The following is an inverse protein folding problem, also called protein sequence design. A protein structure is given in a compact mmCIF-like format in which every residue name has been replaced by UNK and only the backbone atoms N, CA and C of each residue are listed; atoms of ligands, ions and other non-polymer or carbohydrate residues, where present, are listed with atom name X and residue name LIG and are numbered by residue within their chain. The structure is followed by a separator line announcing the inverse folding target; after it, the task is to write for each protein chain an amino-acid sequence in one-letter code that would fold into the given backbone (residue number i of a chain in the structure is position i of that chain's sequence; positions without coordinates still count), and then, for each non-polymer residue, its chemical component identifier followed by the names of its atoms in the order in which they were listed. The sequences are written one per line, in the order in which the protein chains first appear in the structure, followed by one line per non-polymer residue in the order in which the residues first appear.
data_IF_123418884409
#
_entry.id   IF_123418884409
#
_cell.length_a   1.000
_cell.length_b   1.000
_cell.length_c   1.000
_cell.angle_alpha   90.00
_cell.angle_beta   90.00
_cell.angle_gamma   90.00
#
_symmetry.space_group_name_H-M   'P 1'
#
loop_
_entity.id
_entity.type
_entity.pdbx_description
1 polymer ?
#
# COMPACT_ATOMS: atom_id res chain seq x y z
N UNK A 1 -0.86 -24.88 34.88
CA UNK A 1 0.39 -23.86 34.22
C UNK A 1 -0.29 -23.42 33.07
N UNK A 2 -0.48 -22.19 33.10
CA UNK A 2 -0.49 -21.08 31.76
C UNK A 2 0.65 -21.12 30.82
N UNK A 3 0.33 -21.30 29.82
CA UNK A 3 1.55 -21.47 28.63
C UNK A 3 1.36 -19.70 28.33
N UNK A 4 2.79 -18.86 28.11
CA UNK A 4 3.01 -18.04 27.59
C UNK A 4 4.01 -18.10 26.30
N UNK A 5 2.94 -17.43 25.49
CA UNK A 5 3.93 -17.89 24.03
C UNK A 5 4.73 -16.44 23.36
N UNK A 6 5.16 -15.52 22.96
CA UNK A 6 5.93 -14.97 22.22
C UNK A 6 6.13 -15.49 20.68
N UNK A 7 4.88 -14.92 19.85
CA UNK A 7 5.05 -14.91 18.58
C UNK A 7 5.25 -13.80 17.71
N UNK A 8 6.38 -13.98 16.88
CA UNK A 8 6.97 -13.22 16.09
C UNK A 8 7.14 -13.54 14.34
N UNK A 9 7.04 -12.22 13.83
CA UNK A 9 7.22 -12.16 11.92
C UNK A 9 8.60 -12.83 11.46
N UNK A 10 9.35 -13.70 11.36
CA UNK A 10 10.44 -14.27 10.91
C UNK A 10 10.66 -13.33 9.38
N UNK A 11 9.74 -13.52 8.48
CA UNK A 11 9.49 -13.58 7.10
C UNK A 11 8.24 -12.98 6.51
N UNK A 12 8.19 -11.47 6.03
CA UNK A 12 7.09 -10.42 5.46
C UNK A 12 6.09 -11.77 4.43
N UNK A 13 5.03 -11.74 4.50
CA UNK A 13 4.26 -12.22 3.29
C UNK A 13 4.49 -11.61 2.10
N UNK A 14 5.12 -12.99 0.89
CA UNK A 14 5.06 -12.55 -0.60
C UNK A 14 4.32 -12.67 -1.46
N UNK A 15 3.39 -13.40 -1.37
CA UNK A 15 2.21 -14.03 -1.90
C UNK A 15 1.57 -12.11 -1.99
N UNK A 16 0.84 -12.32 -3.62
CA UNK A 16 0.26 -11.11 -3.53
C UNK A 16 -1.52 -11.22 -4.09
N UNK A 17 -2.35 -10.78 -3.02
CA UNK A 17 -3.83 -11.43 -2.98
C UNK A 17 -4.57 -10.27 -3.62
N UNK A 18 -4.49 -8.89 -3.75
CA UNK A 18 -4.79 -8.07 -4.79
C UNK A 18 -3.75 -6.89 -5.11
N UNK A 19 -4.54 -6.72 -6.63
CA UNK A 19 -3.50 -5.46 -7.15
C UNK A 19 -4.64 -4.49 -7.45
N UNK A 20 -4.52 -2.60 -7.55
CA UNK A 20 -5.00 -2.50 -8.55
C UNK A 20 -4.40 -0.81 -8.81
N UNK A 21 -4.95 -0.13 -10.16
CA UNK A 21 -3.73 1.22 -10.22
C UNK A 21 -5.07 2.02 -10.34
N UNK A 22 -4.11 3.27 -9.84
CA UNK A 22 -5.17 4.53 -10.22
C UNK A 22 -3.77 5.81 -9.56
N UNK A 23 -4.52 6.90 -9.38
CA UNK A 23 -3.88 7.96 -8.86
C UNK A 23 -4.65 8.87 -7.45
N UNK A 24 -3.48 7.84 -7.00
CA UNK A 24 -3.45 7.63 -5.31
C UNK A 24 -2.85 8.77 -4.79
N UNK A 25 -1.42 9.39 -5.20
CA UNK A 25 -0.82 9.78 -5.14
C UNK A 25 -0.89 11.47 -5.14
N UNK A 26 -1.39 11.49 -6.77
CA UNK A 26 -1.47 12.88 -6.94
C UNK A 26 -2.07 12.91 -8.19
N UNK A 27 -3.14 13.38 -8.83
CA UNK A 27 -4.01 13.65 -10.11
C UNK A 27 -3.35 13.56 -11.22
N UNK A 28 -2.20 13.66 -11.23
CA UNK A 28 -1.01 13.38 -12.57
C UNK A 28 -0.12 12.18 -12.72
N UNK A 29 -0.40 11.07 -11.19
CA UNK A 29 0.74 10.48 -11.26
C UNK A 29 0.02 9.01 -10.69
N UNK A 30 -0.03 7.81 -12.03
CA UNK A 30 -0.01 6.60 -11.81
C UNK A 30 0.38 5.99 -10.78
N UNK A 31 -0.40 5.12 -9.73
CA UNK A 31 0.27 4.62 -8.99
C UNK A 31 -0.11 2.82 -8.67
N UNK A 32 0.85 1.80 -8.66
CA UNK A 32 0.30 0.39 -8.51
C UNK A 32 0.38 0.05 -7.12
N UNK A 33 -0.86 -0.13 -6.62
CA UNK A 33 -1.36 -0.60 -5.30
C UNK A 33 -0.80 -1.84 -5.03
N UNK A 34 -0.24 -2.42 -4.01
CA UNK A 34 -0.45 -4.16 -3.72
C UNK A 34 -0.19 -4.57 -2.46
N UNK A 35 -1.58 -5.62 -2.28
CA UNK A 35 -1.82 -6.20 -0.87
C UNK A 35 -0.99 -7.97 -1.15
N UNK A 36 -0.43 -7.79 -0.03
CA UNK A 36 0.08 -9.07 0.27
C UNK A 36 -0.36 -9.32 1.57
N UNK A 37 -1.41 -9.36 1.36
CA UNK A 37 -2.58 -10.56 2.93
C UNK A 37 -2.35 -9.54 4.13
N UNK A 38 -1.06 -9.27 4.60
CA UNK A 38 -1.16 -8.64 5.59
C UNK A 38 -0.39 -6.82 5.44
N UNK A 39 0.16 -6.82 4.28
CA UNK A 39 0.68 -5.79 4.46
C UNK A 39 -0.05 -4.61 3.01
N UNK A 40 0.11 -3.62 2.80
CA UNK A 40 0.15 -2.93 1.58
C UNK A 40 1.59 -1.94 0.79
N UNK A 41 1.96 -2.09 -0.20
CA UNK A 41 2.25 -1.43 -1.07
C UNK A 41 2.03 -0.64 -1.87
N UNK A 42 2.69 0.71 -1.45
CA UNK A 42 2.56 1.55 -3.35
C UNK A 42 3.52 2.09 -3.71
N UNK A 43 3.42 1.75 -5.26
CA UNK A 43 4.85 1.84 -5.89
C UNK A 43 4.01 3.25 -7.53
N UNK A 44 4.78 3.92 -6.72
CA UNK A 44 4.81 5.24 -8.46
C UNK A 44 4.70 4.32 -9.66
N UNK A 45 4.73 4.66 -10.94
CA UNK A 45 4.71 4.13 -12.10
C UNK A 45 4.73 5.82 -13.16
N UNK A 46 6.40 5.18 -13.77
CA UNK A 46 6.89 6.30 -14.44
C UNK A 46 6.59 6.07 -16.57
N UNK A 47 6.69 7.06 -16.75
CA UNK A 47 6.44 6.86 -18.70
C UNK A 47 7.81 6.35 -19.46
N UNK A 48 9.12 5.74 -18.68
CA UNK A 48 10.03 5.42 -19.40
C UNK A 48 10.22 3.97 -19.32
N UNK A 49 9.17 3.49 -18.19
CA UNK A 49 8.83 1.97 -17.75
C UNK A 49 9.31 2.33 -16.09
N UNK A 50 9.08 0.99 -15.45
CA UNK A 50 9.56 0.88 -14.30
C UNK A 50 11.32 1.30 -14.13
N UNK A 51 12.13 2.63 -14.69
CA UNK A 51 13.06 2.83 -15.04
C UNK A 51 13.88 4.11 -14.21
N UNK A 52 14.47 3.36 -13.24
CA UNK A 52 15.72 3.70 -13.17
C UNK A 52 16.31 5.38 -13.75
N UNK A 53 16.27 6.05 -12.51
CA UNK A 53 17.33 7.18 -12.61
C UNK A 53 18.48 7.07 -11.99
N UNK A 54 19.38 6.42 -13.35
CA UNK A 54 20.65 6.35 -12.87
C UNK A 54 21.39 7.58 -13.16
N UNK A 55 21.20 8.84 -11.92
CA UNK A 55 22.19 9.77 -11.97
C UNK A 55 22.71 9.87 -10.16
N UNK A 56 22.46 8.78 -9.29
CA UNK A 56 23.36 9.36 -8.20
C UNK A 56 23.56 8.00 -7.60
N UNK A 57 25.18 7.39 -7.31
CA UNK A 57 26.13 6.00 -7.21
C UNK A 57 25.31 5.80 -5.81
N UNK A 58 24.84 4.60 -5.34
CA UNK A 58 24.16 3.54 -4.57
C UNK A 58 22.81 3.61 -4.17
N UNK A 59 21.96 3.12 -5.06
CA UNK A 59 20.63 2.56 -4.60
C UNK A 59 20.23 1.43 -5.58
N UNK A 60 20.11 0.21 -5.50
CA UNK A 60 19.68 -0.92 -6.41
C UNK A 60 18.14 -1.06 -6.29
N UNK A 61 17.20 -0.06 -6.42
CA UNK A 61 15.96 -0.18 -6.38
C UNK A 61 15.28 0.13 -7.57
N UNK A 62 14.73 -1.44 -7.82
CA UNK A 62 13.82 -1.29 -8.90
C UNK A 62 12.20 -0.54 -8.80
N UNK A 63 11.65 -0.79 -7.99
CA UNK A 63 10.20 -0.52 -7.16
C UNK A 63 10.97 0.76 -6.49
N UNK A 64 10.51 2.08 -6.30
CA UNK A 64 10.78 2.72 -4.89
C UNK A 64 9.52 2.20 -4.09
N UNK A 65 8.97 1.38 -2.84
CA UNK A 65 7.85 1.50 -2.38
C UNK A 65 7.62 2.47 -1.71
N UNK A 66 6.94 3.27 -2.12
CA UNK A 66 6.69 4.77 -1.23
C UNK A 66 6.48 4.43 -0.14
N UNK A 67 5.30 3.51 0.61
CA UNK A 67 4.92 2.96 1.61
C UNK A 67 4.79 1.76 1.45
N UNK A 68 5.51 0.97 2.80
CA UNK A 68 4.95 -0.14 3.63
C UNK A 68 3.96 -0.06 4.76
N UNK A 69 3.05 -0.91 4.50
CA UNK A 69 2.10 -0.62 5.78
C UNK A 69 1.20 -1.68 6.06
N UNK A 70 1.67 -1.69 7.23
CA UNK A 70 1.15 -3.38 8.34
C UNK A 70 -0.64 -2.94 8.13
N UNK A 71 -1.39 -3.84 8.54
CA UNK A 71 -2.59 -4.14 8.39
C UNK A 71 -2.75 -5.43 9.38
N UNK A 72 -3.51 -4.44 10.83
CA UNK A 72 -4.25 -5.44 11.63
C UNK A 72 -5.08 -6.26 10.99
N UNK A 73 -5.02 -7.11 9.89
CA UNK A 73 -6.29 -7.89 9.78
C UNK A 73 -5.89 -8.62 7.97
N UNK A 74 -6.60 -9.67 7.85
CA UNK A 74 -6.48 -9.85 6.20
C UNK A 74 -7.43 -9.15 5.55
N UNK A 75 -6.62 -8.61 4.13
CA UNK A 75 -7.24 -7.60 3.73
C UNK A 75 -8.03 -8.60 2.74
N UNK A 76 -9.60 -8.20 2.88
CA UNK A 76 -10.82 -9.16 2.11
C UNK A 76 -10.80 -8.38 1.17
N UNK A 77 -10.95 -7.28 0.48
CA UNK A 77 -11.31 -6.24 -0.66
C UNK A 77 -10.22 -5.09 -0.78
N UNK A 78 -9.72 -4.76 -2.13
CA UNK A 78 -8.91 -3.32 -2.11
C UNK A 78 -9.33 -2.75 -3.83
N UNK A 79 -9.81 -1.73 -3.55
CA UNK A 79 -10.29 -1.20 -4.90
C UNK A 79 -10.27 0.19 -4.42
N UNK A 80 -9.94 1.15 -5.73
CA UNK A 80 -9.58 2.72 -6.13
C UNK A 80 -10.58 2.81 -6.61
N UNK A 81 -11.44 4.20 -6.13
CA UNK A 81 -12.36 4.75 -6.47
C UNK A 81 -12.22 6.41 -6.37
N UNK A 82 -12.50 7.22 -7.73
CA UNK A 82 -12.67 8.64 -7.41
C UNK A 82 -14.44 8.75 -7.40
N UNK A 83 -14.50 9.46 -6.30
CA UNK A 83 -15.68 10.07 -5.76
C UNK A 83 -15.72 11.30 -6.93
N UNK A 84 -17.05 11.93 -7.21
CA UNK A 84 -17.63 12.84 -7.75
C UNK A 84 -16.77 14.22 -7.01
N UNK A 85 -15.83 15.22 -7.48
CA UNK A 85 -15.31 16.40 -7.13
C UNK A 85 -13.63 16.25 -6.36
N UNK A 86 -13.32 15.25 -6.46
CA UNK A 86 -12.04 14.71 -5.97
C UNK A 86 -11.35 14.67 -7.09
N UNK A 87 -9.88 15.07 -7.18
CA UNK A 87 -8.72 15.40 -8.32
C UNK A 87 -8.40 14.23 -8.02
N UNK A 88 -8.41 13.01 -6.67
CA UNK A 88 -7.55 12.09 -6.78
C UNK A 88 -8.11 10.69 -6.65
N UNK A 89 -7.82 9.77 -6.54
CA UNK A 89 -8.34 8.41 -6.48
C UNK A 89 -8.20 7.90 -4.72
N UNK A 90 -9.27 7.33 -4.28
CA UNK A 90 -9.63 6.86 -2.57
C UNK A 90 -9.36 5.98 -2.59
N UNK A 91 -8.80 4.97 -1.62
CA UNK A 91 -8.23 3.71 -1.36
C UNK A 91 -9.42 2.84 -0.38
N UNK A 92 -10.04 2.21 -1.25
CA UNK A 92 -11.21 1.37 -0.35
C UNK A 92 -10.40 -0.07 0.33
N UNK A 93 -10.56 -0.20 1.53
CA UNK A 93 -9.90 -1.34 1.77
C UNK A 93 -11.00 -2.06 3.15
N UNK A 94 -11.12 -3.31 2.50
CA UNK A 94 -12.32 -4.48 3.95
C UNK A 94 -11.18 -5.41 4.52
N UNK A 95 -11.49 -5.48 5.89
CA UNK A 95 -10.48 -6.66 6.27
C UNK A 95 -11.68 -8.01 6.50
N UNK A 96 -11.11 -8.65 6.16
CA UNK A 96 -12.14 -10.21 6.48
C UNK A 96 -12.96 -10.12 7.88
N UNK A 97 -12.57 -8.91 8.73
CA UNK A 97 -13.27 -9.02 10.21
C UNK A 97 -14.38 -8.08 10.25
N UNK A 98 -14.75 -7.69 9.06
CA UNK A 98 -15.76 -6.31 8.75
C UNK A 98 -14.88 -4.86 8.69
N UNK A 99 -14.28 -4.86 9.23
CA UNK A 99 -13.26 -3.35 9.46
C UNK A 99 -12.93 -2.96 8.26
N UNK A 100 -13.60 -1.66 7.76
CA UNK A 100 -13.82 -1.04 6.12
C UNK A 100 -12.85 0.28 7.03
N UNK A 101 -11.80 0.25 5.87
CA UNK A 101 -10.78 1.90 6.08
C UNK A 101 -11.12 2.51 4.83
N UNK A 102 -11.31 4.04 5.18
CA UNK A 102 -11.35 4.66 3.54
C UNK A 102 -9.84 5.37 3.89
N UNK A 103 -8.94 5.59 2.84
CA UNK A 103 -8.02 6.25 2.73
C UNK A 103 -8.20 6.95 1.81
N UNK A 104 -7.69 8.61 2.18
CA UNK A 104 -7.83 9.66 1.67
C UNK A 104 -6.38 10.11 1.46
N UNK A 105 -6.16 10.09 -0.01
CA UNK A 105 -4.59 9.97 -0.06
C UNK A 105 -3.13 9.54 0.81
N UNK A 106 -2.25 9.59 0.90
CA UNK A 106 -0.81 9.22 1.38
C UNK A 106 -0.68 9.66 2.56
N UNK A 107 -1.25 11.26 2.99
CA UNK A 107 -1.08 12.04 4.08
C UNK A 107 -1.75 11.31 5.30
N UNK A 108 -3.01 11.03 5.10
CA UNK A 108 -3.89 10.27 6.20
C UNK A 108 -3.34 9.11 5.90
N UNK A 109 -3.11 8.13 5.64
CA UNK A 109 -2.34 7.12 5.92
C UNK A 109 -1.55 6.91 6.35
N UNK A 110 0.24 8.10 6.29
CA UNK A 110 0.93 8.14 7.55
C UNK A 110 0.73 8.67 8.58
N UNK A 111 -0.87 9.77 8.87
CA UNK A 111 -1.10 10.32 9.83
C UNK A 111 -1.89 8.83 10.76
N UNK A 112 -2.39 7.90 10.49
CA UNK A 112 -2.39 7.14 10.53
C UNK A 112 -1.58 6.04 11.66
N UNK A 113 -0.16 5.90 11.07
CA UNK A 113 0.56 5.13 11.41
C UNK A 113 1.68 6.10 12.23
N UNK A 114 1.57 7.37 12.73
CA UNK A 114 2.14 8.07 13.55
C UNK A 114 1.94 8.40 14.91
N UNK A 115 0.12 7.83 15.17
CA UNK A 115 -0.06 7.73 16.12
C UNK A 115 0.40 7.15 17.64
#
# INVERSE_FOLDING_TARGET
MSIWNYVVTAHKPTNVTHSCVGNFTSPQELNLIVAKCTRIEIHLLSPQGLQLLELSQTKFVLVQPMLDVPIYGRIATLELFRPHGEAQDLLFIATKDINSVYFSGILTLLRLLQG
#
